data_IF_968886423002
#
_entry.id   IF_968886423002
#
_cell.length_a   1.000
_cell.length_b   1.000
_cell.length_c   1.000
_cell.angle_alpha   90.00
_cell.angle_beta   90.00
_cell.angle_gamma   90.00
#
_symmetry.space_group_name_H-M   'P 1'
#
loop_
_entity.id
_entity.type
_entity.pdbx_description
1 polymer ?
#
# COMPACT_ATOMS: atom_id res chain seq x y z
N UNK A 1 -3.75 19.93 6.61
CA UNK A 1 -4.57 18.59 6.09
C UNK A 1 -3.80 17.21 6.91
N UNK A 2 -4.61 16.08 7.35
CA UNK A 2 -4.15 15.08 7.71
C UNK A 2 -3.20 14.38 6.67
N UNK A 3 -3.98 14.76 5.38
CA UNK A 3 -2.60 14.00 4.40
C UNK A 3 -1.08 14.82 4.35
N UNK A 4 -1.47 15.96 4.34
CA UNK A 4 -0.39 16.96 4.22
C UNK A 4 1.03 16.59 5.72
N UNK A 5 0.37 16.24 6.90
CA UNK A 5 1.43 15.72 7.82
C UNK A 5 1.52 14.51 7.84
N UNK A 6 0.72 13.28 7.05
CA UNK A 6 1.59 12.37 6.31
C UNK A 6 2.82 12.19 5.41
N UNK A 7 2.70 12.92 5.01
CA UNK A 7 3.39 13.56 3.45
C UNK A 7 4.84 13.83 4.24
N UNK A 8 4.92 14.78 5.28
CA UNK A 8 5.87 15.39 5.93
C UNK A 8 6.32 14.54 6.94
N UNK A 9 5.85 13.79 7.53
CA UNK A 9 6.33 12.88 8.19
C UNK A 9 6.94 10.95 8.29
N UNK A 10 6.51 10.95 6.99
CA UNK A 10 6.50 9.30 7.20
C UNK A 10 7.85 9.32 6.54
N UNK A 11 8.53 10.03 5.75
CA UNK A 11 10.16 10.24 5.56
C UNK A 11 10.97 10.37 7.20
N UNK A 12 10.29 11.38 8.01
CA UNK A 12 10.88 11.03 9.49
C UNK A 12 10.97 9.95 10.17
N UNK A 13 9.77 9.12 9.83
CA UNK A 13 9.35 7.85 10.75
C UNK A 13 10.36 6.79 10.19
N UNK A 14 10.33 6.86 8.71
CA UNK A 14 11.21 5.94 7.99
C UNK A 14 12.80 6.72 9.02
N UNK A 15 13.46 7.18 8.87
CA UNK A 15 14.81 8.04 9.24
C UNK A 15 14.69 7.99 10.99
N UNK A 16 13.59 7.55 11.28
CA UNK A 16 13.80 7.04 13.18
C UNK A 16 13.99 5.62 13.08
N UNK A 17 13.26 4.96 12.45
CA UNK A 17 13.45 3.51 12.04
C UNK A 17 14.94 3.00 11.81
N UNK A 18 15.47 3.98 11.22
CA UNK A 18 16.35 3.51 10.39
C UNK A 18 17.86 3.53 11.44
N UNK A 19 17.67 4.83 12.50
CA UNK A 19 18.44 5.12 13.56
C UNK A 19 18.63 3.85 14.75
N UNK A 20 17.31 3.12 14.80
CA UNK A 20 17.34 1.77 16.12
C UNK A 20 17.87 0.94 15.51
N UNK A 21 17.28 0.66 14.31
CA UNK A 21 17.78 -0.94 13.39
C UNK A 21 18.68 -0.83 12.79
N UNK A 22 19.58 0.21 12.10
CA UNK A 22 21.04 0.40 11.42
C UNK A 22 22.05 0.55 12.53
N UNK A 23 21.35 0.82 14.14
CA UNK A 23 22.37 1.34 14.71
C UNK A 23 23.37 -0.19 15.17
N UNK A 24 24.49 0.11 14.84
CA UNK A 24 25.70 -0.95 14.96
C UNK A 24 25.59 -1.30 16.38
N UNK A 25 26.00 -0.10 17.60
CA UNK A 25 26.40 -0.61 18.75
C UNK A 25 25.35 -1.63 19.01
N UNK A 26 23.94 -0.79 19.48
CA UNK A 26 22.92 -1.63 19.56
C UNK A 26 22.37 -2.93 19.37
N UNK A 27 22.95 -3.00 17.34
CA UNK A 27 22.81 -4.39 17.56
C UNK A 27 23.80 -4.99 18.11
N UNK A 28 25.30 -5.20 18.05
CA UNK A 28 26.22 -5.73 18.83
C UNK A 28 25.72 -5.74 19.93
N UNK A 29 25.12 -5.05 20.51
CA UNK A 29 25.02 -5.64 22.34
C UNK A 29 23.59 -6.83 22.39
N UNK A 30 22.54 -6.59 21.23
CA UNK A 30 21.97 -7.95 21.29
C UNK A 30 22.41 -8.86 21.38
N UNK A 31 23.41 -8.73 20.41
CA UNK A 31 24.17 -10.13 19.43
C UNK A 31 24.80 -10.62 20.74
N UNK A 32 25.76 -9.90 21.79
CA UNK A 32 26.21 -11.05 22.79
C UNK A 32 25.35 -11.11 24.15
N UNK A 33 24.26 -11.33 23.80
CA UNK A 33 22.94 -11.96 24.84
C UNK A 33 22.92 -13.19 24.70
N UNK A 34 23.56 -13.72 25.57
CA UNK A 34 23.40 -15.46 25.56
C UNK A 34 22.27 -16.11 25.86
N UNK A 35 21.91 -16.52 24.38
CA UNK A 35 20.69 -17.12 24.35
C UNK A 35 20.28 -18.16 25.28
N UNK A 36 21.43 -19.13 25.37
CA UNK A 36 21.57 -20.49 26.07
C UNK A 36 20.57 -20.26 27.63
N UNK A 37 20.91 -18.94 28.56
CA UNK A 37 20.53 -18.39 29.49
C UNK A 37 19.01 -17.91 29.32
N UNK A 38 18.23 -17.66 28.53
CA UNK A 38 16.90 -17.79 28.04
C UNK A 38 16.30 -18.84 27.45
N UNK A 39 15.04 -18.51 28.44
CA UNK A 39 13.97 -19.95 27.97
C UNK A 39 12.62 -18.90 27.40
N UNK A 40 11.06 -19.48 26.76
CA UNK A 40 9.92 -19.41 26.48
C UNK A 40 10.30 -17.92 26.02
N UNK A 41 9.57 -17.10 26.29
CA UNK A 41 9.29 -15.61 25.91
C UNK A 41 10.61 -14.80 25.51
N UNK A 42 11.43 -14.73 26.49
CA UNK A 42 12.52 -14.30 26.53
C UNK A 42 13.26 -14.43 25.44
N UNK A 43 13.48 -15.96 25.38
CA UNK A 43 14.61 -16.55 24.18
C UNK A 43 13.81 -16.22 22.82
N UNK A 44 12.70 -16.20 22.64
CA UNK A 44 11.50 -15.47 21.56
C UNK A 44 11.79 -14.16 21.36
N UNK A 45 12.02 -13.56 22.88
CA UNK A 45 11.98 -12.23 22.04
C UNK A 45 13.24 -11.94 21.54
N UNK A 46 14.49 -12.12 21.90
CA UNK A 46 15.97 -12.04 21.62
C UNK A 46 15.71 -12.71 19.67
N UNK A 47 15.28 -13.65 19.53
CA UNK A 47 15.18 -14.20 18.56
C UNK A 47 14.67 -12.89 17.90
N UNK A 48 13.25 -12.38 17.93
CA UNK A 48 12.55 -11.29 17.34
C UNK A 48 13.13 -10.14 16.95
N UNK A 49 13.87 -10.11 17.98
CA UNK A 49 14.87 -8.47 17.28
C UNK A 49 16.23 -8.98 17.31
N UNK A 50 16.73 -9.61 16.76
CA UNK A 50 17.72 -10.21 16.14
C UNK A 50 17.62 -10.33 14.62
N UNK A 51 16.29 -11.52 14.33
CA UNK A 51 15.49 -11.01 13.18
C UNK A 51 15.15 -9.69 12.74
N UNK A 52 14.65 -8.67 13.50
CA UNK A 52 14.46 -7.77 12.72
C UNK A 52 15.93 -6.60 12.59
N UNK A 53 16.78 -6.62 13.50
CA UNK A 53 18.08 -6.29 12.86
C UNK A 53 18.53 -6.39 11.94
N UNK A 54 18.45 -8.17 11.44
CA UNK A 54 18.90 -8.47 10.08
C UNK A 54 18.45 -8.22 9.15
N UNK A 55 16.91 -8.46 9.16
CA UNK A 55 15.86 -8.56 7.91
C UNK A 55 15.93 -6.29 7.35
N UNK A 56 16.69 -5.40 8.65
CA UNK A 56 16.29 -4.28 8.34
C UNK A 56 17.86 -3.48 7.81
N UNK A 57 19.03 -4.61 7.96
CA UNK A 57 20.55 -4.55 7.39
C UNK A 57 21.44 -4.00 8.42
N UNK A 58 21.80 -4.20 9.50
CA UNK A 58 22.29 -3.96 10.84
C UNK A 58 23.58 -4.87 10.03
N UNK A 59 23.84 -5.56 9.94
CA UNK A 59 25.14 -6.36 8.81
C UNK A 59 25.74 -5.62 8.11
N UNK A 60 24.87 -4.90 7.05
CA UNK A 60 26.22 -3.78 6.40
C UNK A 60 26.63 -3.10 6.61
N UNK A 61 27.67 -2.74 5.46
CA UNK A 61 28.62 -1.64 5.83
C UNK A 61 27.89 -0.23 5.93
N UNK A 62 29.02 0.62 6.94
CA UNK A 62 28.17 1.37 6.97
C UNK A 62 28.00 2.72 5.87
N UNK A 63 28.91 2.30 4.56
CA UNK A 63 28.48 2.87 2.92
C UNK A 63 27.34 2.87 2.62
N UNK A 64 26.64 1.22 2.56
CA UNK A 64 25.83 0.40 2.35
C UNK A 64 24.58 1.01 3.27
N UNK A 65 24.74 1.10 4.70
CA UNK A 65 23.53 1.65 5.55
C UNK A 65 23.26 2.97 5.05
N UNK A 66 24.08 4.02 4.53
CA UNK A 66 23.87 5.37 3.88
C UNK A 66 23.39 5.03 2.97
N UNK A 67 23.30 4.43 1.75
CA UNK A 67 22.59 4.18 0.47
C UNK A 67 21.17 3.67 0.73
N UNK A 68 21.07 2.58 2.04
CA UNK A 68 19.66 1.96 2.06
C UNK A 68 18.58 3.35 3.00
N UNK A 69 19.04 4.03 3.79
CA UNK A 69 18.22 5.16 4.65
C UNK A 69 17.97 6.05 3.36
N UNK A 70 18.63 6.43 2.16
CA UNK A 70 17.82 7.16 1.41
C UNK A 70 16.87 6.30 0.44
N UNK A 71 16.84 5.19 0.24
CA UNK A 71 16.13 4.27 -0.53
C UNK A 71 15.46 4.13 0.34
N UNK A 72 15.05 4.29 1.81
CA UNK A 72 14.08 3.49 2.73
C UNK A 72 13.33 5.12 2.87
N UNK A 73 13.81 6.24 2.87
CA UNK A 73 13.34 7.85 2.61
C UNK A 73 12.37 7.77 1.81
N UNK A 74 13.01 7.76 0.68
CA UNK A 74 12.28 8.03 -0.54
C UNK A 74 10.97 6.74 -0.93
N UNK A 75 11.07 6.06 -0.37
CA UNK A 75 10.27 4.49 -0.61
C UNK A 75 9.11 5.02 0.48
N UNK A 76 9.18 5.60 1.76
CA UNK A 76 8.18 6.12 2.75
C UNK A 76 7.70 7.55 1.79
N UNK A 77 8.61 7.88 1.34
CA UNK A 77 7.83 9.74 0.51
C UNK A 77 7.03 9.02 -0.42
N UNK A 78 7.38 8.12 -1.35
CA UNK A 78 6.43 7.28 -2.54
C UNK A 78 5.16 6.88 -2.11
N UNK A 79 5.26 6.00 -1.10
CA UNK A 79 4.31 5.33 -0.49
C UNK A 79 2.92 6.21 0.16
N UNK A 80 3.40 7.58 0.62
CA UNK A 80 2.38 8.08 1.00
C UNK A 80 1.55 9.18 -0.38
N UNK A 81 2.76 9.20 -1.40
CA UNK A 81 2.29 10.24 -2.78
C UNK A 81 1.53 9.14 -3.51
N UNK A 82 1.38 8.07 -3.19
CA UNK A 82 0.79 7.03 -4.10
C UNK A 82 -0.50 6.97 -3.16
N UNK A 83 -0.57 6.83 -1.98
CA UNK A 83 -2.10 6.75 -1.08
C UNK A 83 -2.98 7.86 -1.91
N UNK A 84 -2.28 8.93 -1.62
CA UNK A 84 -3.09 10.45 -1.46
C UNK A 84 -3.25 10.32 -2.86
N UNK A 85 -2.68 9.92 -4.19
CA UNK A 85 -3.20 10.16 -5.93
C UNK A 85 -4.40 9.22 -5.54
N UNK A 86 -4.52 7.67 -5.26
CA UNK A 86 -5.47 6.95 -5.14
C UNK A 86 -6.83 7.29 -4.64
N UNK A 87 -6.33 8.06 -3.10
CA UNK A 87 -7.28 8.46 -2.45
C UNK A 87 -8.10 9.78 -3.87
N UNK A 88 -7.27 10.39 -4.10
CA UNK A 88 -8.17 11.67 -4.91
C UNK A 88 -8.39 11.18 -5.83
N UNK A 89 -8.08 9.98 -6.99
CA UNK A 89 -7.99 9.39 -8.10
C UNK A 89 -10.05 9.18 -7.83
N UNK A 90 -9.93 8.27 -6.73
CA UNK A 90 -10.95 7.66 -6.14
C UNK A 90 -12.37 9.11 -5.85
N UNK A 91 -12.26 9.53 -5.50
CA UNK A 91 -13.07 11.18 -5.39
C UNK A 91 -13.53 11.21 -6.82
N UNK A 92 -12.25 12.15 -7.23
CA UNK A 92 -12.81 12.96 -8.70
C UNK A 92 -13.17 11.60 -9.50
N UNK A 93 -12.66 10.25 -10.20
CA UNK A 93 -13.55 9.70 -10.50
C UNK A 93 -15.06 8.85 -10.46
N UNK A 94 -15.19 9.38 -9.43
CA UNK A 94 -16.69 9.10 -9.15
C UNK A 94 -17.66 9.23 -10.28
N UNK A 95 -18.10 8.14 -10.09
CA UNK A 95 -19.68 7.98 -11.47
C UNK A 95 -20.73 9.18 -11.40
N UNK A 96 -20.76 9.80 -11.90
CA UNK A 96 -22.29 11.19 -11.65
C UNK A 96 -23.23 10.46 -13.27
N UNK A 97 -24.58 10.71 -12.24
CA UNK A 97 -25.47 9.99 -13.35
C UNK A 97 -26.84 10.87 -13.25
N UNK A 98 -27.34 11.41 -14.32
CA UNK A 98 -28.22 12.64 -14.50
C UNK A 98 -29.86 11.27 -14.12
N UNK A 99 -30.00 11.00 -14.86
CA UNK A 99 -31.36 10.12 -15.00
C UNK A 99 -31.18 8.83 -14.26
N UNK A 100 -31.98 8.54 -13.09
CA UNK A 100 -32.39 7.26 -12.67
C UNK A 100 -32.57 6.38 -12.98
N UNK A 101 -32.83 6.29 -14.65
CA UNK A 101 -33.40 4.77 -15.53
C UNK A 101 -31.97 4.27 -15.92
N UNK A 102 -31.04 5.07 -15.70
CA UNK A 102 -29.43 4.03 -15.99
C UNK A 102 -29.14 3.70 -14.60
N UNK A 103 -29.98 4.02 -13.69
CA UNK A 103 -30.18 3.45 -12.29
C UNK A 103 -30.68 1.63 -12.21
N UNK A 104 -31.50 1.32 -13.12
CA UNK A 104 -32.39 0.21 -13.07
C UNK A 104 -31.40 -0.87 -12.52
N UNK A 105 -32.44 -1.73 -11.61
CA UNK A 105 -31.24 -2.95 -10.94
C UNK A 105 -31.08 -2.32 -9.81
N UNK A 106 -30.80 -1.50 -9.30
CA UNK A 106 -30.00 -0.83 -8.02
C UNK A 106 -32.17 -1.00 -6.76
N UNK A 107 -31.57 -1.26 -5.87
CA UNK A 107 -32.17 -1.39 -4.77
C UNK A 107 -32.60 0.84 -4.53
N UNK A 108 -34.09 0.65 -3.93
CA UNK A 108 -34.61 2.43 -3.50
C UNK A 108 -33.39 2.89 -2.80
N UNK A 109 -32.98 2.20 -1.35
CA UNK A 109 -31.78 2.81 -0.84
C UNK A 109 -30.63 2.84 -1.51
N UNK A 110 -30.22 2.10 -2.28
CA UNK A 110 -28.76 2.82 -2.88
C UNK A 110 -29.03 3.47 -4.02
N UNK A 111 -29.98 3.73 -4.44
CA UNK A 111 -30.78 5.35 -5.06
C UNK A 111 -30.60 6.24 -4.12
N UNK A 112 -31.30 6.10 -3.19
CA UNK A 112 -31.53 6.96 -2.11
C UNK A 112 -29.85 7.65 -1.55
N UNK A 113 -29.14 6.55 -1.46
CA UNK A 113 -27.47 6.45 -1.12
C UNK A 113 -26.57 7.62 -1.75
N UNK A 114 -26.91 7.27 -3.41
CA UNK A 114 -26.22 7.45 -4.77
C UNK A 114 -26.58 8.80 -4.62
N UNK A 115 -28.17 9.47 -4.55
CA UNK A 115 -28.41 10.89 -4.21
C UNK A 115 -28.36 11.24 -3.21
N UNK A 116 -27.79 10.51 -2.29
CA UNK A 116 -27.23 11.59 -1.04
C UNK A 116 -25.81 11.95 -1.20
N UNK A 117 -25.11 11.01 -1.79
CA UNK A 117 -23.67 11.31 -1.99
C UNK A 117 -23.18 12.59 -2.95
N UNK A 118 -23.88 12.54 -4.31
CA UNK A 118 -24.15 13.41 -5.32
C UNK A 118 -24.65 14.87 -4.62
N UNK A 119 -25.08 15.03 -3.70
CA UNK A 119 -25.45 16.02 -2.64
C UNK A 119 -24.31 17.00 -2.08
N UNK A 120 -23.52 15.59 -1.54
CA UNK A 120 -22.90 15.95 -0.42
C UNK A 120 -21.64 16.35 -1.34
N UNK A 121 -21.54 15.73 -2.63
CA UNK A 121 -19.91 16.09 -3.18
C UNK A 121 -20.62 17.40 -4.31
N UNK A 122 -21.86 18.39 -3.85
CA UNK A 122 -22.31 19.33 -4.49
C UNK A 122 -23.02 19.34 -6.10
N UNK A 123 -23.56 17.85 -6.40
CA UNK A 123 -24.61 17.72 -7.26
C UNK A 123 -25.82 17.22 -7.33
N UNK A 124 -26.74 18.26 -6.64
CA UNK A 124 -27.88 17.92 -6.60
C UNK A 124 -28.73 17.61 -7.50
N UNK A 125 -29.83 16.75 -7.12
CA UNK A 125 -30.41 16.59 -8.44
C UNK A 125 -29.87 15.29 -9.19
N UNK A 126 -28.70 14.93 -9.02
CA UNK A 126 -28.12 13.84 -9.48
C UNK A 126 -27.82 12.53 -8.63
N UNK A 127 -27.08 11.24 -9.09
CA UNK A 127 -26.49 10.49 -8.36
C UNK A 127 -25.31 9.91 -8.56
N UNK A 128 -24.60 9.86 -7.61
CA UNK A 128 -23.46 9.48 -7.45
C UNK A 128 -22.85 8.25 -6.87
N UNK A 129 -22.32 7.40 -7.86
CA UNK A 129 -21.43 5.85 -8.00
C UNK A 129 -19.93 6.04 -7.65
N UNK A 130 -19.46 5.97 -6.27
CA UNK A 130 -18.62 6.14 -5.72
C UNK A 130 -17.81 4.92 -6.34
N UNK A 131 -16.37 5.20 -6.25
CA UNK A 131 -15.64 3.71 -6.95
C UNK A 131 -14.64 2.91 -5.31
N UNK A 132 -15.00 3.00 -4.57
CA UNK A 132 -14.84 1.82 -3.72
C UNK A 132 -15.71 0.44 -3.38
N UNK A 133 -14.51 -0.42 -3.19
CA UNK A 133 -15.05 -1.74 -3.64
C UNK A 133 -16.30 -2.47 -3.17
N UNK A 134 -16.74 -2.14 -1.61
CA UNK A 134 -17.54 -1.98 -1.26
C UNK A 134 -19.03 -1.53 -1.38
N UNK A 135 -18.69 -0.48 -2.77
CA UNK A 135 -20.27 0.09 -3.84
C UNK A 135 -19.88 -0.24 -4.56
N UNK A 136 -18.68 -0.38 -5.54
CA UNK A 136 -18.37 -0.18 -7.07
C UNK A 136 -18.84 -1.56 -7.41
N UNK A 137 -18.56 -2.69 -6.85
CA UNK A 137 -18.15 -4.36 -7.08
C UNK A 137 -19.90 -4.88 -6.87
N UNK A 138 -20.40 -4.36 -5.68
CA UNK A 138 -21.94 -5.03 -5.78
C UNK A 138 -22.77 -4.46 -6.77
N UNK A 139 -22.55 -2.48 -7.00
CA UNK A 139 -23.02 -2.26 -7.76
C UNK A 139 -23.23 -3.02 -9.79
N UNK A 140 -21.94 -2.86 -9.71
CA UNK A 140 -22.20 -4.01 -11.30
C UNK A 140 -22.47 -5.06 -11.25
N UNK A 141 -23.23 -6.17 -10.03
CA UNK A 141 -23.46 -6.87 -10.57
C UNK A 141 -25.19 -6.47 -10.76
N UNK A 142 -25.60 -5.83 -9.88
CA UNK A 142 -26.78 -5.57 -9.49
C UNK A 142 -27.91 -4.61 -10.81
N UNK A 143 -27.25 -3.65 -11.29
CA UNK A 143 -27.04 -2.83 -12.62
C UNK A 143 -27.30 -3.52 -13.86
N UNK A 144 -28.42 -3.47 -14.44
CA UNK A 144 -29.08 -3.75 -15.76
C UNK A 144 -28.95 -2.86 -16.83
N UNK A 145 -28.69 -1.40 -16.68
CA UNK A 145 -28.46 -0.98 -17.95
C UNK A 145 -26.50 -1.21 -17.72
N UNK A 146 -26.36 -1.75 -19.14
CA UNK A 146 -25.51 -2.09 -19.80
C UNK A 146 -23.76 -0.79 -19.81
N UNK A 147 -24.88 0.31 -20.32
CA UNK A 147 -23.67 1.32 -20.15
C UNK A 147 -23.13 2.06 -19.53
N UNK A 148 -24.03 2.13 -18.49
CA UNK A 148 -23.96 2.20 -17.07
C UNK A 148 -22.78 1.66 -16.43
N UNK A 149 -23.25 -0.10 -16.73
CA UNK A 149 -21.74 -0.82 -16.04
C UNK A 149 -20.73 -0.49 -16.71
N UNK A 150 -20.46 -0.41 -17.71
CA UNK A 150 -19.59 0.01 -18.28
C UNK A 150 -19.23 1.10 -18.00
N UNK A 151 -19.64 2.17 -18.05
CA UNK A 151 -18.46 3.73 -17.08
C UNK A 151 -18.22 3.37 -16.31
N UNK A 152 -19.00 2.54 -14.82
CA UNK A 152 -19.09 2.60 -14.29
C UNK A 152 -17.33 2.24 -13.67
N UNK A 153 -17.62 0.41 -14.57
CA UNK A 153 -16.23 -0.25 -14.61
C UNK A 153 -15.14 0.32 -15.14
N UNK A 154 -14.66 1.40 -16.63
CA UNK A 154 -13.86 1.92 -17.15
C UNK A 154 -13.42 3.44 -15.73
N UNK A 155 -14.29 3.53 -15.34
CA UNK A 155 -13.95 5.04 -14.38
C UNK A 155 -13.63 4.21 -13.16
N UNK A 156 -13.39 2.76 -12.66
CA UNK A 156 -13.00 2.14 -11.94
C UNK A 156 -12.01 1.61 -12.01
N UNK A 157 -11.42 0.74 -13.14
CA UNK A 157 -10.43 0.26 -13.87
C UNK A 157 -9.28 1.35 -14.04
N UNK A 158 -9.80 2.58 -14.51
CA UNK A 158 -8.74 3.82 -15.07
C UNK A 158 -8.79 4.55 -14.41
N UNK A 159 -9.13 4.52 -13.08
CA UNK A 159 -9.16 5.37 -12.26
C UNK A 159 -8.04 6.06 -11.76
N UNK A 160 -6.73 6.08 -11.95
CA UNK A 160 -5.41 6.23 -11.58
C UNK A 160 -4.50 6.13 -12.40
N UNK A 161 -5.06 6.39 -13.84
CA UNK A 161 -4.00 5.87 -15.05
C UNK A 161 -4.33 7.35 -16.28
N UNK A 162 -4.87 8.34 -15.68
CA UNK A 162 -6.10 9.48 -16.91
C UNK A 162 -4.33 10.35 -17.38
N UNK A 163 -3.08 10.42 -17.27
CA UNK A 163 -2.43 11.67 -17.42
C UNK A 163 -2.59 12.79 -16.58
N UNK A 164 -3.51 12.83 -15.37
CA UNK A 164 -3.81 13.65 -14.53
C UNK A 164 -2.30 13.85 -13.09
N UNK A 165 -2.59 14.71 -12.51
CA UNK A 165 -1.85 15.09 -11.33
C UNK A 165 -1.93 13.85 -10.12
N UNK A 166 -3.16 13.01 -10.28
CA UNK A 166 -3.55 11.92 -9.90
C UNK A 166 -3.14 9.97 -10.39
N UNK A 167 -2.06 10.54 -11.46
CA UNK A 167 -1.86 9.54 -12.35
C UNK A 167 -0.49 8.84 -11.29
N UNK A 168 -0.69 7.59 -11.06
CA UNK A 168 0.27 6.45 -10.14
C UNK A 168 1.17 5.73 -11.19
N UNK A 169 1.50 6.05 -12.20
CA UNK A 169 1.84 4.90 -13.03
C UNK A 169 3.44 5.06 -12.86
N UNK A 170 4.12 6.12 -13.42
CA UNK A 170 5.31 6.85 -12.70
C UNK A 170 5.76 6.32 -11.39
N UNK A 171 4.67 7.08 -10.17
CA UNK A 171 5.16 6.49 -8.56
C UNK A 171 5.47 4.75 -8.35
N UNK A 172 4.48 4.24 -9.22
CA UNK A 172 4.62 2.72 -9.41
C UNK A 172 6.07 1.83 -9.77
N UNK A 173 6.42 2.72 -10.76
CA UNK A 173 7.50 2.12 -11.82
C UNK A 173 8.73 2.64 -10.46
N UNK A 174 8.65 3.64 -10.44
CA UNK A 174 9.90 4.22 -9.34
C UNK A 174 9.84 3.53 -8.09
N UNK A 175 9.02 2.91 -7.31
CA UNK A 175 8.70 2.59 -5.73
C UNK A 175 9.17 0.73 -6.24
N UNK A 176 8.38 0.09 -7.42
CA UNK A 176 9.26 -0.91 -8.00
C UNK A 176 10.73 -1.29 -8.26
N UNK A 177 11.50 -0.07 -9.10
CA UNK A 177 13.07 -0.08 -8.63
C UNK A 177 13.73 0.31 -7.28
N UNK A 178 12.64 1.08 -6.59
CA UNK A 178 13.64 1.29 -5.29
C UNK A 178 13.79 0.13 -4.31
N UNK A 179 12.19 -0.63 -4.51
CA UNK A 179 12.13 -2.01 -3.89
C UNK A 179 12.99 -3.21 -4.53
N UNK A 180 13.78 -2.90 -5.85
CA UNK A 180 14.56 -4.00 -6.21
C UNK A 180 15.75 -3.23 -5.70
N UNK A 181 16.52 -2.35 -5.54
CA UNK A 181 17.41 -1.60 -5.23
C UNK A 181 17.81 -2.22 -3.65
N UNK A 182 16.73 -1.72 -2.66
CA UNK A 182 16.59 -2.57 -1.80
C UNK A 182 16.67 -3.74 -1.31
N UNK A 183 16.23 -4.72 -1.85
CA UNK A 183 16.52 -6.20 -1.73
C UNK A 183 18.20 -6.23 -2.51
N UNK A 184 18.28 -5.56 -3.46
CA UNK A 184 20.01 -6.03 -3.58
C UNK A 184 21.09 -5.20 -2.63
N UNK A 185 20.86 -4.36 -2.38
CA UNK A 185 21.79 -3.91 -1.05
C UNK A 185 21.60 -4.74 0.47
N UNK A 186 20.46 -5.76 0.41
CA UNK A 186 20.23 -6.61 1.44
C UNK A 186 20.79 -7.92 1.42
N UNK A 187 21.47 -7.86 -0.10
CA UNK A 187 21.63 -9.44 -0.51
C UNK A 187 20.86 -10.16 -0.76
N UNK A 188 19.57 -9.65 -1.33
CA UNK A 188 18.31 -10.43 -1.93
C UNK A 188 18.05 -10.63 -3.49
N UNK A 189 17.35 -11.52 -4.13
CA UNK A 189 17.42 -11.55 -5.63
C UNK A 189 16.08 -10.41 -5.73
N UNK A 190 15.27 -10.64 -5.12
CA UNK A 190 14.08 -9.83 -5.30
C UNK A 190 13.63 -9.04 -3.63
N UNK A 191 12.55 -7.72 -4.16
CA UNK A 191 11.69 -7.79 -3.18
C UNK A 191 10.89 -8.68 -2.81
N UNK A 192 10.62 -9.94 -3.02
CA UNK A 192 9.55 -10.59 -2.27
C UNK A 192 10.70 -11.52 -1.52
N UNK A 193 11.81 -11.75 -2.09
CA UNK A 193 12.37 -12.94 -1.40
C UNK A 193 13.37 -11.79 0.14
N UNK A 194 13.24 -10.50 0.12
CA UNK A 194 13.29 -10.07 1.18
C UNK A 194 12.43 -9.63 2.03
N UNK A 195 11.31 -9.67 1.56
CA UNK A 195 9.56 -9.03 2.34
C UNK A 195 9.12 -10.35 2.88
N UNK A 196 9.54 -11.70 2.26
CA UNK A 196 8.75 -13.02 2.57
C UNK A 196 9.68 -13.65 4.09
N UNK A 197 10.60 -13.21 4.37
CA UNK A 197 12.08 -13.69 5.52
C UNK A 197 10.97 -13.87 6.66
N UNK A 198 10.29 -13.17 7.12
CA UNK A 198 9.39 -13.13 8.24
C UNK A 198 7.97 -13.43 8.15
N UNK A 199 7.75 -13.80 7.26
CA UNK A 199 6.21 -13.82 6.95
C UNK A 199 6.01 -15.73 6.97
N UNK A 200 4.91 -15.98 6.89
CA UNK A 200 4.34 -17.56 6.95
C UNK A 200 4.81 -18.21 6.02
N UNK A 201 5.24 -18.14 4.59
CA UNK A 201 5.10 -18.37 3.16
C UNK A 201 6.97 -18.43 3.37
N UNK A 202 7.47 -17.92 3.76
CA UNK A 202 9.01 -17.55 3.88
C UNK A 202 9.81 -17.14 2.58
N UNK A 203 9.12 -17.71 1.62
CA UNK A 203 9.68 -17.79 0.22
C UNK A 203 8.56 -17.77 -0.89
N UNK A 204 9.23 -16.89 -2.11
CA UNK A 204 8.38 -16.61 -3.02
C UNK A 204 7.86 -17.76 -3.84
N UNK A 205 8.64 -18.89 -3.79
CA UNK A 205 8.02 -20.37 -4.38
C UNK A 205 6.95 -21.14 -3.49
N UNK A 206 6.77 -20.48 -2.27
CA UNK A 206 5.92 -21.06 -1.32
C UNK A 206 4.49 -20.63 -1.90
N UNK A 207 4.60 -19.05 -2.26
CA UNK A 207 3.54 -18.31 -2.74
C UNK A 207 2.98 -18.56 -3.74
N UNK A 208 3.97 -18.92 -4.71
CA UNK A 208 3.41 -19.34 -6.07
C UNK A 208 2.50 -20.59 -6.16
N UNK A 209 3.51 -21.88 -5.46
CA UNK A 209 2.29 -22.77 -5.62
C UNK A 209 0.95 -23.02 -4.53
N UNK A 210 0.93 -21.67 -3.58
CA UNK A 210 -0.49 -21.57 -3.68
C UNK A 210 -1.58 -20.75 -4.31
N UNK A 211 -0.80 -19.88 -5.34
CA UNK A 211 -1.64 -19.36 -6.58
C UNK A 211 -1.47 -20.40 -7.57
N UNK A 212 -1.23 -21.03 -7.73
CA UNK A 212 -1.02 -22.26 -8.39
C UNK A 212 -2.38 -23.31 -8.56
N UNK A 213 -2.96 -23.12 -7.35
CA UNK A 213 -3.65 -23.95 -6.70
C UNK A 213 -5.22 -22.90 -6.83
N UNK A 214 -4.95 -22.12 -7.15
CA UNK A 214 -6.62 -20.75 -7.25
C UNK A 214 -6.82 -21.27 -8.52
#
# INVERSE_FOLDING_TARGET
TLQALDEEYAPIFAGHSDKIYLNEKLYQRIKTIDASKLQGEDKRLLEYYKQNFEIAGANLSSADKEKLKVVNKELATLSTQYSNKLLEARKKGALIIDDVKELDGLSPDEIANAAADAKTAGYSGKYLLALQNTTQQPLLQNLKNRNTREKLFKASWNRAEKGDENDTRATLEKEARLRLQKAQLLGKKSFADWKLQDQMAKTPEAVEAIFSKL
#
